data_IF_218787145648
#
_entry.id   IF_218787145648
#
_cell.length_a   1.000
_cell.length_b   1.000
_cell.length_c   1.000
_cell.angle_alpha   90.00
_cell.angle_beta   90.00
_cell.angle_gamma   90.00
#
_symmetry.space_group_name_H-M   'P 1'
#
loop_
_entity.id
_entity.type
_entity.pdbx_description
1 polymer ?
#
# COMPACT_ATOMS: atom_id res chain seq x y z
N UNK A 1 -1.71 -19.20 -1.06
CA UNK A 1 -1.59 -18.93 -2.65
C UNK A 1 -0.50 -18.69 -3.24
N UNK A 2 0.57 -19.86 -4.06
CA UNK A 2 1.77 -20.00 -4.81
C UNK A 2 1.86 -19.06 -5.68
N UNK A 3 3.07 -18.32 -6.05
CA UNK A 3 3.51 -17.48 -7.33
C UNK A 3 3.11 -18.06 -8.57
N UNK A 4 3.03 -19.08 -9.06
CA UNK A 4 2.56 -19.03 -10.58
C UNK A 4 0.88 -19.53 -10.34
N UNK A 5 0.29 -19.60 -9.23
CA UNK A 5 -1.12 -19.53 -9.05
C UNK A 5 -1.71 -18.17 -9.14
N UNK A 6 -0.90 -17.14 -8.53
CA UNK A 6 -1.55 -15.80 -8.13
C UNK A 6 -1.17 -15.15 -9.88
N UNK A 7 0.17 -15.34 -10.61
CA UNK A 7 0.41 -14.62 -11.91
C UNK A 7 -1.02 -15.64 -12.68
N UNK A 8 -1.50 -16.43 -12.60
CA UNK A 8 -2.56 -17.05 -13.61
C UNK A 8 -4.04 -16.44 -13.51
N UNK A 9 -4.09 -15.81 -11.94
CA UNK A 9 -5.40 -15.11 -11.91
C UNK A 9 -4.89 -13.33 -12.25
N UNK A 10 -3.92 -13.20 -12.38
CA UNK A 10 -3.79 -11.82 -12.79
C UNK A 10 -4.18 -11.76 -14.32
N UNK A 11 -3.79 -13.10 -14.88
CA UNK A 11 -3.77 -13.08 -16.49
C UNK A 11 -5.16 -12.83 -16.56
N UNK A 12 -5.65 -14.06 -16.04
CA UNK A 12 -7.61 -13.88 -16.25
C UNK A 12 -8.22 -12.58 -15.71
N UNK A 13 -7.79 -11.96 -14.75
CA UNK A 13 -8.60 -10.91 -14.42
C UNK A 13 -7.95 -9.80 -15.47
N UNK A 14 -7.33 -9.64 -16.07
CA UNK A 14 -6.61 -8.73 -16.89
C UNK A 14 -7.45 -8.90 -18.63
N UNK A 15 -7.90 -10.36 -18.91
CA UNK A 15 -8.31 -10.50 -20.36
C UNK A 15 -10.17 -10.66 -19.95
N UNK A 16 -10.32 -9.98 -18.76
CA UNK A 16 -11.76 -9.74 -18.45
C UNK A 16 -11.86 -8.25 -18.82
N UNK A 17 -11.44 -7.38 -18.75
CA UNK A 17 -10.83 -5.68 -18.49
C UNK A 17 -11.40 -5.47 -20.23
N UNK A 18 -12.39 -4.92 -20.48
CA UNK A 18 -12.36 -4.56 -21.97
C UNK A 18 -12.23 -2.73 -21.84
N UNK A 19 -12.00 -2.66 -20.61
CA UNK A 19 -11.98 -0.90 -20.62
C UNK A 19 -10.20 -0.21 -20.42
N UNK A 20 -9.73 0.39 -21.79
CA UNK A 20 -8.33 0.28 -22.08
C UNK A 20 -7.93 1.04 -21.22
N UNK A 21 -8.68 2.36 -20.27
CA UNK A 21 -8.48 3.07 -19.13
C UNK A 21 -7.87 3.03 -18.00
N UNK A 22 -8.64 1.85 -17.73
CA UNK A 22 -8.65 0.61 -16.52
C UNK A 22 -7.48 -0.19 -17.01
N UNK A 23 -7.14 -0.79 -17.65
CA UNK A 23 -5.64 -1.52 -18.47
C UNK A 23 -4.97 -0.83 -18.43
N UNK A 24 -4.65 0.45 -18.68
CA UNK A 24 -3.14 1.49 -18.54
C UNK A 24 -3.24 1.87 -17.35
N UNK A 25 -4.14 2.32 -16.36
CA UNK A 25 -3.78 2.23 -14.84
C UNK A 25 -3.14 1.24 -14.24
N UNK A 26 -4.08 -0.15 -14.71
CA UNK A 26 -3.38 -1.42 -13.73
C UNK A 26 -1.54 -1.19 -14.33
N UNK A 27 -1.75 -1.38 -16.34
CA UNK A 27 -0.38 -1.44 -16.66
C UNK A 27 0.71 -0.50 -15.70
N UNK A 28 0.53 1.20 -15.83
CA UNK A 28 1.87 2.16 -15.19
C UNK A 28 1.65 1.68 -13.40
N UNK A 29 0.78 1.21 -12.69
CA UNK A 29 1.10 0.48 -11.18
C UNK A 29 1.68 -0.46 -11.19
N UNK A 30 1.55 -1.14 -11.87
CA UNK A 30 2.20 -2.58 -11.88
C UNK A 30 3.56 -2.08 -12.74
N UNK A 31 3.90 -1.79 -13.62
CA UNK A 31 4.73 -0.79 -14.00
C UNK A 31 6.03 -0.50 -13.06
N UNK A 32 5.33 0.81 -12.31
CA UNK A 32 6.27 1.44 -11.17
C UNK A 32 5.92 0.32 -10.42
N UNK A 33 5.46 -0.27 -9.62
CA UNK A 33 6.02 -1.32 -8.42
C UNK A 33 6.69 -2.46 -9.00
N UNK A 34 6.83 -2.69 -10.24
CA UNK A 34 7.46 -3.53 -10.42
C UNK A 34 9.38 -3.28 -10.86
N UNK A 35 9.17 -1.83 -11.09
CA UNK A 35 10.46 -1.36 -11.57
C UNK A 35 11.00 -0.24 -9.79
N UNK A 36 10.54 -0.20 -9.14
CA UNK A 36 10.61 1.03 -7.55
C UNK A 36 11.33 -0.41 -6.97
N UNK A 37 12.53 -0.17 -7.27
CA UNK A 37 13.70 -0.76 -6.44
C UNK A 37 12.54 -0.03 -4.34
N UNK A 38 12.37 -0.52 -3.76
CA UNK A 38 12.01 -0.72 -2.62
C UNK A 38 12.40 0.97 -1.99
N UNK A 39 11.57 1.28 -1.50
CA UNK A 39 11.46 3.08 -1.01
C UNK A 39 12.59 2.94 0.19
N UNK A 40 14.16 3.82 -0.45
CA UNK A 40 14.80 4.12 0.42
C UNK A 40 14.17 4.02 2.16
N UNK A 41 13.18 4.21 2.35
CA UNK A 41 13.11 4.72 4.14
C UNK A 41 12.60 2.90 4.30
N UNK A 42 11.73 2.01 3.19
CA UNK A 42 11.38 1.12 3.91
C UNK A 42 12.79 -0.31 4.02
N UNK A 43 13.86 0.06 3.08
CA UNK A 43 15.20 -0.97 2.81
C UNK A 43 15.81 -0.51 4.11
N UNK A 44 15.81 0.46 5.11
CA UNK A 44 16.70 0.77 6.35
C UNK A 44 15.62 0.18 7.74
N UNK A 45 14.51 0.06 7.68
CA UNK A 45 13.60 -0.74 8.16
C UNK A 45 14.31 -1.92 8.81
N UNK A 46 14.19 -2.24 10.06
CA UNK A 46 14.58 -3.79 10.57
C UNK A 46 13.49 -4.43 10.07
N UNK A 47 13.19 -5.85 10.05
CA UNK A 47 11.70 -6.82 9.93
C UNK A 47 11.15 -6.34 10.78
N UNK A 48 11.53 -6.14 12.09
CA UNK A 48 10.40 -5.77 13.42
C UNK A 48 9.80 -4.61 12.79
N UNK A 49 10.38 -3.30 12.48
CA UNK A 49 9.75 -2.33 12.27
C UNK A 49 8.77 -2.30 11.09
N UNK A 50 9.19 -3.39 10.05
CA UNK A 50 8.28 -3.49 8.73
C UNK A 50 7.22 -4.24 9.25
N UNK A 51 6.99 -5.55 9.97
CA UNK A 51 6.10 -5.97 10.45
C UNK A 51 5.19 -4.82 11.33
N UNK A 52 5.62 -3.99 12.27
CA UNK A 52 5.16 -2.92 12.89
C UNK A 52 4.14 -1.95 12.19
N UNK A 53 5.00 -2.00 11.28
CA UNK A 53 4.54 -0.60 10.38
C UNK A 53 3.38 -1.43 9.45
N UNK A 54 3.57 -2.72 8.83
CA UNK A 54 2.07 -3.31 8.28
C UNK A 54 0.96 -3.41 9.43
N UNK A 55 1.13 -3.69 10.53
CA UNK A 55 0.15 -3.92 11.34
C UNK A 55 -0.83 -2.43 11.52
N UNK A 56 0.19 -1.45 11.56
CA UNK A 56 -0.43 -0.23 12.05
C UNK A 56 -1.30 0.18 10.76
N UNK A 57 -1.13 0.11 9.60
CA UNK A 57 -1.56 0.37 8.51
C UNK A 57 -2.96 -0.62 8.43
N UNK A 58 -2.86 -1.67 8.65
CA UNK A 58 -3.72 -2.32 9.13
C UNK A 58 -4.92 -1.87 10.04
N UNK A 59 -4.58 -1.84 11.17
CA UNK A 59 -4.86 -1.58 12.47
C UNK A 59 -6.02 0.21 12.17
N UNK A 60 -5.25 0.88 10.92
CA UNK A 60 -5.77 2.28 10.94
C UNK A 60 -7.35 2.54 10.00
N UNK A 61 -7.55 1.01 9.66
CA UNK A 61 -8.79 0.78 8.62
C UNK A 61 -9.83 0.93 9.94
N UNK A 62 -9.55 0.60 11.40
CA UNK A 62 -10.40 0.87 12.31
C UNK A 62 -10.37 2.05 12.62
N UNK A 63 -12.01 2.61 12.45
CA UNK A 63 -12.57 3.67 12.83
C UNK A 63 -11.67 4.18 14.59
N UNK A 64 -12.18 3.16 15.57
CA UNK A 64 -11.78 3.67 16.72
C UNK A 64 -10.48 3.19 17.32
N UNK A 65 -9.49 3.17 15.99
CA UNK A 65 -7.84 3.05 16.29
C UNK A 65 -7.19 4.32 15.79
N UNK A 66 -8.09 5.40 15.41
CA UNK A 66 -7.74 6.54 14.70
C UNK A 66 -7.50 7.79 15.65
N UNK A 67 -7.40 8.78 15.69
CA UNK A 67 -7.42 10.00 16.76
C UNK A 67 -7.86 11.27 15.44
N UNK A 68 -8.42 11.94 15.06
CA UNK A 68 -9.06 12.44 14.35
C UNK A 68 -8.34 13.88 14.09
N UNK A 69 -7.54 14.56 12.95
CA UNK A 69 -6.24 15.33 12.64
C UNK A 69 -6.23 16.49 13.41
N UNK A 70 -7.72 17.17 13.58
CA UNK A 70 -7.82 18.47 14.17
C UNK A 70 -7.46 18.36 16.02
N UNK A 71 -7.70 16.90 16.18
CA UNK A 71 -7.41 16.85 17.79
C UNK A 71 -5.70 16.52 18.14
N UNK A 72 -5.46 16.29 17.03
CA UNK A 72 -3.87 15.91 16.89
C UNK A 72 -2.72 17.26 16.65
N UNK A 73 -3.45 17.81 15.80
CA UNK A 73 -2.99 19.27 15.71
C UNK A 73 -2.83 19.87 16.95
N UNK A 74 -4.65 20.05 17.76
CA UNK A 74 -4.51 20.64 19.00
C UNK A 74 -3.25 20.43 20.01
N UNK A 75 -3.10 19.30 20.12
CA UNK A 75 -2.18 18.49 20.94
C UNK A 75 -0.90 18.63 20.61
N UNK A 76 -0.35 18.83 19.67
CA UNK A 76 1.37 19.07 19.39
C UNK A 76 0.74 20.58 19.23
N UNK A 77 0.63 21.45 19.13
CA UNK A 77 0.15 22.42 18.83
C UNK A 77 1.13 23.40 19.32
N UNK A 78 1.99 23.34 20.39
CA UNK A 78 3.18 23.64 21.10
C UNK A 78 4.77 23.42 20.19
N UNK A 79 4.39 22.95 19.03
CA UNK A 79 5.37 22.58 18.07
C UNK A 79 5.25 22.39 16.70
N UNK A 80 4.17 23.13 16.53
CA UNK A 80 3.73 23.49 14.63
C UNK A 80 3.55 24.95 15.23
#
# INVERSE_FOLDING_TARGET
MNTPELKKNFHNLIDHIDNESILMCFYDLMKKRATSEDGKLWSRLTKEDQESLLLTLEESEQSYNVIDHEEMKKKHGKWL
#
